data_IF_543451936450
#
_entry.id   IF_543451936450
#
_cell.length_a   1.000
_cell.length_b   1.000
_cell.length_c   1.000
_cell.angle_alpha   90.00
_cell.angle_beta   90.00
_cell.angle_gamma   90.00
#
_symmetry.space_group_name_H-M   'P 1'
#
loop_
_entity.id
_entity.type
_entity.pdbx_description
1 polymer ?
#
# COMPACT_ATOMS: atom_id res chain seq x y z
N UNK A 1 -59.42 -38.72 7.40
CA UNK A 1 -57.66 -37.46 7.01
C UNK A 1 -57.82 -36.52 8.15
N UNK A 2 -58.62 -36.15 8.89
CA UNK A 2 -58.36 -35.30 9.80
C UNK A 2 -57.90 -35.79 11.08
N UNK A 3 -57.87 -37.19 11.53
CA UNK A 3 -57.67 -37.35 12.99
C UNK A 3 -56.53 -37.87 13.02
N UNK A 4 -55.29 -37.89 11.74
CA UNK A 4 -53.67 -38.43 11.92
C UNK A 4 -52.98 -36.90 12.35
N UNK A 5 -53.27 -35.62 12.05
CA UNK A 5 -52.91 -34.41 12.55
C UNK A 5 -52.92 -34.13 13.76
N UNK A 6 -53.97 -34.78 14.76
CA UNK A 6 -54.20 -34.06 15.86
C UNK A 6 -53.12 -34.96 16.88
N UNK A 7 -52.88 -35.79 16.62
CA UNK A 7 -52.07 -37.53 17.09
C UNK A 7 -50.99 -36.83 16.80
N UNK A 8 -50.49 -35.90 15.92
CA UNK A 8 -48.80 -36.02 15.84
C UNK A 8 -48.69 -34.58 16.47
N UNK A 9 -49.46 -33.33 16.66
CA UNK A 9 -49.31 -32.63 17.65
C UNK A 9 -49.71 -32.80 19.06
N UNK A 10 -50.43 -33.63 19.60
CA UNK A 10 -50.56 -34.26 20.85
C UNK A 10 -49.06 -34.61 20.83
N UNK A 11 -48.26 -35.67 20.40
CA UNK A 11 -47.09 -36.54 20.25
C UNK A 11 -45.77 -35.74 20.42
N UNK A 12 -46.16 -33.82 20.18
CA UNK A 12 -44.81 -33.46 20.35
C UNK A 12 -45.08 -32.42 21.59
N UNK A 13 -46.33 -32.18 21.88
CA UNK A 13 -46.70 -31.31 22.83
C UNK A 13 -45.97 -32.33 24.51
N UNK A 14 -46.32 -33.90 24.02
CA UNK A 14 -46.09 -34.59 25.33
C UNK A 14 -44.39 -34.28 25.31
N UNK A 15 -43.62 -34.27 24.51
CA UNK A 15 -42.12 -34.32 24.36
C UNK A 15 -42.11 -32.89 25.46
N UNK A 16 -42.22 -32.03 24.73
CA UNK A 16 -41.95 -30.94 25.70
C UNK A 16 -42.31 -30.40 27.62
N UNK A 17 -43.42 -31.41 28.01
CA UNK A 17 -43.72 -31.05 29.45
C UNK A 17 -42.77 -32.07 30.40
N UNK A 18 -41.74 -32.80 30.03
CA UNK A 18 -40.92 -33.72 30.65
C UNK A 18 -40.05 -33.21 31.32
N UNK A 19 -39.49 -31.70 31.32
CA UNK A 19 -38.52 -31.15 31.28
C UNK A 19 -38.28 -30.75 33.30
N UNK A 20 -39.11 -30.42 33.50
CA UNK A 20 -39.54 -30.45 35.68
C UNK A 20 -39.06 -31.46 36.36
N UNK A 21 -39.13 -32.43 36.45
CA UNK A 21 -38.66 -33.46 37.20
C UNK A 21 -37.43 -34.24 36.57
N UNK A 22 -36.52 -34.56 37.71
CA UNK A 22 -35.34 -35.32 37.14
C UNK A 22 -35.95 -36.60 37.02
N UNK A 23 -35.97 -37.54 35.73
CA UNK A 23 -36.68 -38.52 35.72
C UNK A 23 -35.82 -39.60 36.28
N UNK A 24 -36.18 -40.68 37.17
CA UNK A 24 -35.62 -42.19 38.05
C UNK A 24 -35.12 -42.85 36.48
N UNK A 25 -34.39 -43.54 36.65
CA UNK A 25 -33.65 -44.31 35.87
C UNK A 25 -34.62 -45.44 34.91
N UNK A 26 -35.07 -45.80 35.45
CA UNK A 26 -36.59 -46.47 35.01
C UNK A 26 -36.84 -45.73 34.13
N UNK A 27 -37.38 -44.34 34.32
CA UNK A 27 -38.63 -43.26 33.65
C UNK A 27 -37.22 -43.10 32.34
N UNK A 28 -36.19 -42.78 32.36
CA UNK A 28 -35.42 -42.31 31.50
C UNK A 28 -35.33 -43.50 30.58
N UNK A 29 -35.38 -44.59 30.88
CA UNK A 29 -34.96 -46.02 30.31
C UNK A 29 -36.15 -46.09 29.28
N UNK A 30 -37.42 -45.71 30.16
CA UNK A 30 -38.73 -45.96 29.09
C UNK A 30 -39.16 -44.75 28.09
N UNK A 31 -38.12 -43.75 28.62
CA UNK A 31 -38.37 -42.26 27.96
C UNK A 31 -37.05 -42.42 26.81
N UNK A 32 -36.15 -42.98 26.67
CA UNK A 32 -35.23 -43.63 25.32
C UNK A 32 -36.16 -44.75 24.73
N UNK A 33 -36.79 -45.66 25.46
CA UNK A 33 -37.28 -46.70 24.83
C UNK A 33 -38.66 -46.28 23.40
N UNK A 34 -39.30 -44.94 24.53
CA UNK A 34 -40.62 -44.40 23.53
C UNK A 34 -40.19 -43.24 22.72
N UNK A 35 -38.68 -42.91 22.74
CA UNK A 35 -37.96 -41.91 21.82
C UNK A 35 -37.30 -43.44 20.59
N UNK A 36 -36.83 -44.41 20.84
CA UNK A 36 -36.13 -45.06 20.02
C UNK A 36 -37.44 -45.51 19.06
N UNK A 37 -38.66 -46.07 19.62
CA UNK A 37 -40.01 -46.71 18.97
C UNK A 37 -40.28 -45.30 18.30
N UNK A 38 -40.50 -44.45 18.83
CA UNK A 38 -41.04 -42.88 17.91
C UNK A 38 -40.08 -42.34 16.46
N UNK A 39 -39.04 -42.87 16.91
CA UNK A 39 -38.09 -42.91 15.52
C UNK A 39 -38.17 -43.57 15.10
N UNK A 40 -38.61 -44.57 15.20
CA UNK A 40 -38.63 -46.16 14.62
C UNK A 40 -40.10 -45.85 13.48
N UNK A 41 -41.01 -45.88 14.03
CA UNK A 41 -42.35 -45.11 13.84
C UNK A 41 -42.50 -44.01 12.97
N UNK A 42 -41.49 -43.36 12.59
CA UNK A 42 -41.24 -41.93 11.70
C UNK A 42 -40.45 -42.33 11.21
N UNK A 43 -39.60 -42.96 11.07
CA UNK A 43 -38.43 -43.79 9.88
C UNK A 43 -39.08 -44.77 8.68
N UNK A 44 -40.76 -44.68 8.56
CA UNK A 44 -41.84 -45.46 7.47
C UNK A 44 -42.87 -44.36 7.54
N UNK A 45 -42.75 -43.45 8.13
CA UNK A 45 -43.81 -42.44 7.42
C UNK A 45 -43.82 -41.59 6.67
N UNK A 46 -44.57 -41.40 5.63
CA UNK A 46 -44.12 -40.86 4.35
C UNK A 46 -44.25 -39.32 4.25
N UNK A 47 -45.13 -38.95 5.67
CA UNK A 47 -44.95 -37.54 6.24
C UNK A 47 -43.88 -37.21 6.46
N UNK A 48 -43.10 -37.53 7.58
CA UNK A 48 -42.01 -37.69 7.94
C UNK A 48 -41.01 -37.22 7.07
N UNK A 49 -40.64 -38.21 6.05
CA UNK A 49 -39.67 -38.16 5.07
C UNK A 49 -39.85 -37.06 4.15
N UNK A 50 -41.25 -36.47 3.83
CA UNK A 50 -41.72 -35.54 3.51
C UNK A 50 -40.88 -34.08 4.25
N UNK A 51 -40.95 -34.47 5.53
CA UNK A 51 -40.41 -33.08 6.02
C UNK A 51 -39.34 -33.32 6.33
N UNK A 52 -38.62 -33.94 6.22
CA UNK A 52 -37.37 -34.13 6.42
C UNK A 52 -36.34 -33.38 5.41
N UNK A 53 -37.16 -33.89 3.79
CA UNK A 53 -36.47 -33.69 2.65
C UNK A 53 -36.76 -32.22 2.30
N UNK A 54 -37.58 -31.64 2.80
CA UNK A 54 -37.84 -30.14 3.20
C UNK A 54 -37.22 -29.55 3.79
N UNK A 55 -36.78 -29.72 4.95
CA UNK A 55 -35.76 -29.41 5.95
C UNK A 55 -34.60 -29.31 5.81
N UNK A 56 -33.84 -30.36 4.76
CA UNK A 56 -33.00 -30.57 4.02
C UNK A 56 -32.73 -29.42 2.68
N UNK A 57 -33.77 -29.64 1.83
CA UNK A 57 -34.13 -28.55 0.87
C UNK A 57 -33.79 -27.14 1.50
N UNK A 58 -34.31 -26.52 2.52
CA UNK A 58 -34.53 -25.38 3.25
C UNK A 58 -33.45 -25.09 4.01
N UNK A 59 -32.46 -26.20 4.42
CA UNK A 59 -30.72 -25.64 4.98
C UNK A 59 -30.31 -25.58 3.97
N UNK A 60 -30.07 -26.11 2.73
CA UNK A 60 -29.42 -25.80 1.63
C UNK A 60 -29.53 -24.71 0.80
N UNK A 61 -30.60 -24.09 0.53
CA UNK A 61 -31.23 -22.47 0.60
C UNK A 61 -30.81 -22.05 1.45
N UNK A 62 -30.96 -22.30 2.85
CA UNK A 62 -29.66 -21.22 3.41
C UNK A 62 -28.52 -21.11 3.56
N UNK A 63 -28.03 -22.29 3.49
CA UNK A 63 -26.55 -22.71 3.11
C UNK A 63 -26.19 -21.58 1.70
N UNK A 64 -26.77 -21.45 0.68
CA UNK A 64 -26.39 -21.13 -0.53
C UNK A 64 -26.99 -19.65 -0.21
N UNK A 65 -27.74 -18.95 -0.08
CA UNK A 65 -28.26 -17.62 0.10
C UNK A 65 -26.85 -17.09 1.74
N UNK A 66 -26.49 -17.79 2.80
CA UNK A 66 -25.63 -16.99 3.44
C UNK A 66 -24.55 -17.00 2.87
N UNK A 67 -24.09 -18.19 1.76
CA UNK A 67 -22.53 -18.30 0.96
C UNK A 67 -22.57 -16.89 0.13
N UNK A 68 -24.02 -16.66 -0.99
CA UNK A 68 -24.66 -15.51 -1.39
C UNK A 68 -24.03 -13.95 -1.06
N UNK A 69 -24.48 -13.78 0.07
CA UNK A 69 -24.43 -12.90 0.89
C UNK A 69 -23.24 -12.67 1.52
N UNK A 70 -22.67 -13.18 1.77
CA UNK A 70 -21.23 -13.32 2.22
C UNK A 70 -20.07 -13.24 1.34
N UNK A 71 -20.36 -13.36 -0.20
CA UNK A 71 -19.41 -13.17 -1.39
C UNK A 71 -19.65 -11.51 -1.72
N UNK A 72 -21.20 -11.34 -1.66
CA UNK A 72 -21.59 -10.07 -1.85
C UNK A 72 -20.93 -9.24 -1.00
N UNK A 73 -20.91 -9.21 0.34
CA UNK A 73 -20.42 -8.71 1.20
C UNK A 73 -18.64 -8.23 1.10
N UNK A 74 -17.89 -9.55 0.76
CA UNK A 74 -16.86 -9.72 0.58
C UNK A 74 -16.02 -8.76 -0.54
N UNK A 75 -17.42 -8.53 -1.63
CA UNK A 75 -17.13 -7.77 -3.00
C UNK A 75 -17.25 -6.30 -2.69
N UNK A 76 -18.16 -6.29 -1.87
CA UNK A 76 -18.19 -4.93 -0.95
C UNK A 76 -17.54 -3.96 -0.67
N UNK A 77 -17.16 -4.88 0.15
CA UNK A 77 -15.65 -4.59 1.11
C UNK A 77 -14.33 -4.35 0.51
N UNK A 78 -14.30 -5.30 -0.76
CA UNK A 78 -13.09 -5.19 -1.72
C UNK A 78 -13.22 -3.70 -2.26
N UNK A 79 -14.28 -3.79 -3.25
CA UNK A 79 -14.91 -1.93 -3.36
C UNK A 79 -14.94 -1.05 -2.86
N UNK A 80 -15.01 -0.91 -1.46
CA UNK A 80 -14.90 0.00 -0.40
C UNK A 80 -13.13 0.18 -0.17
N UNK A 81 -12.58 -0.80 0.03
CA UNK A 81 -11.54 -0.56 0.15
C UNK A 81 -10.11 -0.13 -1.22
N UNK A 82 -10.71 -0.15 -2.12
CA UNK A 82 -10.26 -0.02 -3.31
C UNK A 82 -10.57 1.97 -3.96
N UNK A 83 -11.61 1.76 -3.68
CA UNK A 83 -12.20 3.36 -3.91
C UNK A 83 -11.57 4.32 -2.32
N UNK A 84 -11.51 3.31 -0.98
CA UNK A 84 -10.81 4.43 -0.06
C UNK A 84 -8.80 4.54 -0.81
N UNK A 85 -8.47 3.19 -1.44
CA UNK A 85 -7.16 3.22 -1.78
C UNK A 85 -6.90 4.24 -2.93
N UNK A 86 -7.64 4.43 -4.12
CA UNK A 86 -7.81 5.67 -5.16
C UNK A 86 -7.69 7.26 -4.20
N UNK A 87 -8.50 7.08 -3.26
CA UNK A 87 -8.55 8.65 -2.42
C UNK A 87 -7.31 8.65 -1.76
N UNK A 88 -7.11 7.35 -1.27
CA UNK A 88 -5.80 7.78 -0.54
C UNK A 88 -3.72 8.54 -1.59
N UNK A 89 -4.20 7.46 -3.16
CA UNK A 89 -3.24 7.76 -3.87
C UNK A 89 -3.39 8.82 -4.67
N UNK A 90 -5.15 9.21 -5.17
CA UNK A 90 -5.33 9.85 -6.24
C UNK A 90 -5.66 11.86 -5.49
N UNK A 91 -5.56 11.79 -4.27
CA UNK A 91 -6.14 12.91 -3.82
C UNK A 91 -4.90 13.98 -3.94
N UNK A 92 -5.66 14.90 -4.09
CA UNK A 92 -4.53 16.61 -4.69
C UNK A 92 -3.95 16.02 -5.72
N UNK A 93 -3.93 15.28 -6.68
CA UNK A 93 -2.80 15.10 -7.75
C UNK A 93 -3.14 15.29 -8.86
N UNK A 94 -1.77 15.64 -9.80
CA UNK A 94 -2.35 15.96 -11.34
C UNK A 94 -1.25 15.33 -11.94
N UNK A 95 -1.11 14.52 -12.91
CA UNK A 95 -0.14 13.39 -13.50
C UNK A 95 0.14 14.24 -14.97
N UNK A 96 1.71 14.13 -15.50
CA UNK A 96 1.92 14.67 -16.83
C UNK A 96 1.62 13.58 -17.80
N UNK A 97 1.68 13.70 -19.35
CA UNK A 97 2.01 13.30 -19.70
C UNK A 97 3.81 12.10 -20.34
N UNK A 98 3.73 11.74 -20.90
CA UNK A 98 5.65 11.16 -20.79
C UNK A 98 6.49 12.43 -21.46
N UNK A 99 5.80 13.66 -22.20
CA UNK A 99 6.19 15.04 -21.81
C UNK A 99 6.63 15.76 -21.30
N UNK A 100 6.11 15.56 -19.96
CA UNK A 100 6.05 16.50 -19.16
C UNK A 100 4.60 17.68 -19.03
N UNK A 101 3.97 17.35 -19.89
CA UNK A 101 3.20 18.42 -20.03
C UNK A 101 1.62 18.00 -19.06
N UNK A 102 1.01 18.82 -18.34
CA UNK A 102 -0.15 18.41 -17.61
C UNK A 102 -1.26 18.79 -18.33
N UNK A 103 -2.49 18.33 -18.51
CA UNK A 103 -3.52 18.15 -19.29
C UNK A 103 -4.65 19.62 -18.70
N UNK A 104 -4.45 18.85 -17.36
CA UNK A 104 -5.44 20.02 -16.58
C UNK A 104 -5.07 20.89 -15.93
N UNK A 105 -4.07 21.52 -16.53
CA UNK A 105 -3.13 23.06 -15.62
C UNK A 105 -3.66 23.87 -15.30
N UNK A 106 -4.22 24.37 -13.97
CA UNK A 106 -4.82 25.35 -13.67
C UNK A 106 -4.48 26.57 -12.93
N UNK A 107 -2.58 26.13 -12.25
CA UNK A 107 -1.77 27.53 -11.93
C UNK A 107 -1.61 28.37 -12.45
N UNK A 108 -1.38 28.36 -13.87
CA UNK A 108 -0.21 29.23 -14.61
C UNK A 108 0.83 29.15 -14.07
N UNK A 109 1.67 30.29 -14.10
CA UNK A 109 3.05 30.14 -14.63
C UNK A 109 3.47 30.07 -13.11
N UNK A 110 4.64 28.86 -12.89
CA UNK A 110 5.02 28.89 -11.58
C UNK A 110 6.18 28.30 -11.82
N UNK A 111 7.46 27.85 -10.43
CA UNK A 111 8.94 28.03 -10.39
C UNK A 111 9.02 26.15 -9.58
N UNK A 112 9.69 25.87 -10.10
CA UNK A 112 10.11 24.77 -9.69
C UNK A 112 11.67 24.99 -8.45
N UNK A 113 11.77 24.69 -7.74
CA UNK A 113 12.15 24.62 -6.15
C UNK A 113 13.11 23.44 -5.34
N UNK A 114 14.21 23.21 -5.24
CA UNK A 114 14.62 22.54 -3.47
C UNK A 114 14.58 23.52 -2.77
N UNK A 115 14.62 23.41 -1.33
CA UNK A 115 15.37 23.92 -0.12
C UNK A 115 16.63 23.75 0.03
N UNK A 116 17.47 24.50 0.34
CA UNK A 116 19.07 24.89 -0.17
C UNK A 116 19.55 24.38 1.19
N UNK A 117 18.44 23.70 2.71
CA UNK A 117 19.14 23.37 3.68
C UNK A 117 19.49 24.64 4.45
N UNK A 118 20.05 25.36 4.27
CA UNK A 118 20.55 26.60 5.28
C UNK A 118 19.25 27.15 6.10
N UNK A 119 18.34 27.16 5.94
CA UNK A 119 17.26 27.57 6.51
C UNK A 119 17.41 27.29 8.53
N UNK A 120 17.98 28.27 9.16
CA UNK A 120 17.32 27.60 10.98
C UNK A 120 15.88 27.72 11.18
N UNK A 121 15.98 26.96 12.32
CA UNK A 121 14.67 26.72 13.30
C UNK A 121 14.80 27.73 13.70
N UNK A 122 13.67 28.91 13.77
CA UNK A 122 13.20 29.78 14.69
C UNK A 122 13.25 29.43 16.06
N UNK A 123 12.85 30.14 16.98
CA UNK A 123 12.88 29.94 18.74
C UNK A 123 11.31 29.28 18.64
N UNK A 124 10.28 29.44 17.90
CA UNK A 124 9.16 29.78 17.99
C UNK A 124 8.48 28.33 17.22
N UNK A 125 9.77 27.48 16.44
CA UNK A 125 9.72 26.21 16.18
C UNK A 125 8.94 26.33 14.73
N UNK A 126 8.98 27.49 13.97
CA UNK A 126 8.54 28.12 12.36
C UNK A 126 10.46 27.99 12.34
N UNK A 127 10.32 26.94 10.89
CA UNK A 127 11.57 27.45 9.89
C UNK A 127 10.83 28.73 8.93
N UNK A 128 11.89 29.80 9.01
CA UNK A 128 11.56 31.00 8.54
C UNK A 128 12.52 30.33 6.62
N UNK A 129 11.58 29.42 6.13
CA UNK A 129 11.44 29.37 4.99
C UNK A 129 11.83 30.51 4.07
N UNK A 130 12.53 30.68 3.20
CA UNK A 130 13.14 29.16 2.52
C UNK A 130 14.03 30.19 0.95
N UNK A 131 15.03 29.94 1.50
CA UNK A 131 16.05 29.84 0.41
C UNK A 131 15.80 28.39 -0.71
N UNK A 132 15.33 28.63 -1.54
CA UNK A 132 14.91 27.83 -2.65
C UNK A 132 15.74 28.47 -4.17
N UNK A 133 16.58 27.11 -4.00
CA UNK A 133 17.26 27.31 -5.72
C UNK A 133 16.36 26.43 -6.49
N UNK A 134 16.01 27.75 -7.90
CA UNK A 134 15.12 27.96 -8.57
C UNK A 134 15.77 26.65 -9.60
N UNK A 135 15.32 25.54 -9.89
CA UNK A 135 15.73 24.32 -11.16
C UNK A 135 14.68 24.55 -12.20
N UNK A 136 14.03 25.30 -12.53
CA UNK A 136 13.02 25.06 -13.24
C UNK A 136 12.06 25.43 -13.09
N UNK A 137 11.05 25.48 -14.11
CA UNK A 137 8.99 26.27 -14.19
C UNK A 137 8.13 24.76 -14.87
N UNK A 138 6.90 25.80 -14.33
CA UNK A 138 5.79 24.69 -15.01
C UNK A 138 5.14 26.09 -16.03
N UNK A 139 5.25 25.87 -17.75
CA UNK A 139 4.42 27.34 -18.02
C UNK A 139 3.02 27.11 -17.82
N UNK A 140 2.19 28.21 -18.25
CA UNK A 140 0.83 28.52 -18.50
C UNK A 140 0.07 27.30 -19.01
N UNK A 141 0.56 26.64 -19.80
CA UNK A 141 0.36 25.43 -20.66
C UNK A 141 0.27 24.62 -19.56
N UNK A 142 1.07 24.02 -18.53
CA UNK A 142 1.52 22.69 -18.06
C UNK A 142 2.74 22.30 -18.67
N UNK A 143 3.35 22.44 -19.26
CA UNK A 143 4.74 22.30 -19.47
C UNK A 143 5.70 22.42 -18.85
N UNK A 144 6.43 21.73 -17.97
CA UNK A 144 7.41 20.92 -17.23
C UNK A 144 8.83 21.70 -17.67
N UNK A 145 9.76 22.71 -17.48
CA UNK A 145 10.96 22.75 -17.88
C UNK A 145 12.06 23.17 -16.77
N UNK A 146 12.94 21.99 -17.07
CA UNK A 146 13.73 21.86 -15.59
C UNK A 146 15.25 22.90 -16.84
N UNK A 147 15.88 23.92 -15.38
CA UNK A 147 17.20 24.13 -16.13
C UNK A 147 17.76 24.09 -14.19
N UNK A 148 18.76 23.45 -15.03
CA UNK A 148 19.34 22.98 -13.44
C UNK A 148 20.43 23.58 -13.80
N UNK A 149 20.88 24.48 -12.08
CA UNK A 149 21.99 25.60 -12.32
C UNK A 149 23.53 25.15 -12.22
N UNK A 150 24.75 25.41 -12.64
CA UNK A 150 25.62 24.55 -12.63
C UNK A 150 26.08 24.77 -11.43
N UNK A 151 26.56 26.14 -10.78
CA UNK A 151 26.78 26.39 -9.36
C UNK A 151 26.14 26.29 -8.17
N UNK A 152 25.98 24.34 -7.78
CA UNK A 152 25.00 24.63 -6.72
C UNK A 152 26.13 24.40 -5.21
N UNK A 153 26.12 24.89 -4.19
CA UNK A 153 26.43 24.69 -3.03
C UNK A 153 26.27 23.42 -2.30
N UNK A 154 27.17 22.47 -2.12
CA UNK A 154 27.10 21.36 -1.83
C UNK A 154 27.45 21.31 -0.25
N UNK A 155 27.03 21.47 0.48
CA UNK A 155 27.07 21.74 2.18
C UNK A 155 27.88 20.58 2.36
N UNK A 156 27.29 19.15 2.26
CA UNK A 156 27.42 17.78 2.75
C UNK A 156 28.62 17.05 1.78
N UNK A 157 29.13 16.27 2.51
CA UNK A 157 29.86 14.61 1.74
C UNK A 157 28.93 13.92 1.47
N UNK A 158 29.45 12.93 0.29
CA UNK A 158 28.19 12.06 -0.19
C UNK A 158 27.86 11.12 1.16
N UNK A 159 28.94 10.62 2.22
CA UNK A 159 29.29 9.66 3.03
C UNK A 159 27.88 10.40 4.42
N UNK A 160 27.99 11.38 4.14
CA UNK A 160 26.37 11.99 5.38
C UNK A 160 25.32 12.76 4.68
N UNK A 161 25.30 13.13 3.45
CA UNK A 161 24.46 13.52 2.76
C UNK A 161 23.19 12.49 2.06
N UNK A 162 23.88 11.35 1.60
CA UNK A 162 23.35 10.31 0.66
C UNK A 162 22.22 9.23 1.54
N UNK A 163 22.67 8.89 2.41
CA UNK A 163 21.73 7.71 3.57
C UNK A 163 21.00 7.93 4.31
N UNK A 164 20.79 9.47 5.24
CA UNK A 164 20.54 9.29 6.50
C UNK A 164 18.91 9.51 6.10
N UNK A 165 18.26 8.71 4.79
CA UNK A 165 16.58 8.97 4.74
C UNK A 165 16.02 7.48 3.83
N UNK A 166 17.71 6.57 3.56
CA UNK A 166 17.10 5.35 2.86
C UNK A 166 16.76 4.23 4.40
N UNK A 167 15.83 4.53 5.33
CA UNK A 167 15.70 3.58 6.86
C UNK A 167 15.59 2.44 6.67
N UNK A 168 16.20 1.93 5.56
CA UNK A 168 16.68 0.31 5.54
C UNK A 168 18.40 -0.25 5.12
N UNK A 169 19.52 1.01 4.82
CA UNK A 169 20.62 1.07 4.88
C UNK A 169 21.10 1.47 5.63
N UNK A 170 22.07 1.46 6.55
CA UNK A 170 23.02 1.95 6.85
C UNK A 170 24.00 2.79 6.57
N UNK A 171 24.50 4.10 6.48
CA UNK A 171 25.95 4.80 5.67
C UNK A 171 27.10 3.85 6.20
N UNK A 172 26.99 3.16 7.57
CA UNK A 172 28.25 2.91 7.35
C UNK A 172 28.46 1.85 6.50
N UNK A 173 27.49 0.86 6.19
CA UNK A 173 27.73 -0.41 5.29
C UNK A 173 27.89 -0.11 3.99
N UNK A 174 27.77 1.57 3.46
CA UNK A 174 28.21 1.57 2.21
C UNK A 174 29.35 1.69 1.67
N UNK A 175 29.98 1.59 0.81
CA UNK A 175 31.22 1.38 0.28
C UNK A 175 31.38 2.54 -0.85
N UNK A 176 32.14 3.57 -0.14
CA UNK A 176 32.31 4.95 -0.84
C UNK A 176 33.63 5.11 -1.65
N UNK A 177 33.74 5.36 -2.78
CA UNK A 177 34.81 5.77 -3.85
C UNK A 177 36.11 6.77 -3.23
N UNK A 178 34.65 8.04 -3.47
CA UNK A 178 35.12 9.17 -2.87
C UNK A 178 34.18 9.90 -1.64
N UNK A 179 34.16 9.59 -0.12
CA UNK A 179 33.53 9.93 0.76
C UNK A 179 33.24 11.00 1.10
N UNK A 180 34.21 12.28 0.54
CA UNK A 180 34.57 13.26 1.01
C UNK A 180 34.11 14.20 -0.09
N UNK A 181 33.47 13.65 -1.14
CA UNK A 181 33.20 14.67 -2.13
C UNK A 181 31.64 15.39 -1.73
N UNK A 182 31.81 16.54 -2.10
CA UNK A 182 30.63 17.68 -1.91
C UNK A 182 29.45 16.92 -2.35
N UNK A 183 28.28 16.86 -1.71
CA UNK A 183 27.39 16.40 -2.44
C UNK A 183 26.15 17.13 -1.77
N UNK A 184 24.89 16.93 -2.67
CA UNK A 184 23.70 17.81 -2.51
C UNK A 184 22.60 16.44 -2.98
N UNK A 185 21.39 16.70 -2.48
CA UNK A 185 20.35 15.82 -2.75
C UNK A 185 18.91 16.95 -2.98
N UNK A 186 18.35 16.60 -3.82
CA UNK A 186 17.12 17.89 -3.85
C UNK A 186 15.78 17.51 -3.06
N UNK A 187 16.23 16.12 -2.42
CA UNK A 187 14.83 15.69 -2.23
C UNK A 187 14.20 14.63 -2.90
N UNK A 188 13.24 13.54 -2.26
CA UNK A 188 12.61 12.81 -3.44
C UNK A 188 11.37 13.66 -4.27
N UNK A 189 11.11 14.98 -4.29
CA UNK A 189 10.40 15.50 -4.42
C UNK A 189 11.15 17.32 -5.04
N UNK A 190 10.75 17.41 -5.92
CA UNK A 190 11.09 19.26 -6.13
C UNK A 190 9.61 20.02 -5.39
N UNK A 191 9.93 21.15 -4.96
CA UNK A 191 8.89 21.87 -4.94
C UNK A 191 8.14 22.74 -5.75
N UNK A 192 6.90 23.28 -5.91
CA UNK A 192 6.56 23.61 -6.51
C UNK A 192 5.54 25.62 -6.29
N UNK A 193 6.47 26.44 -6.51
CA UNK A 193 6.18 27.82 -6.10
C UNK A 193 5.38 28.61 -6.69
N UNK A 194 4.37 29.46 -6.10
CA UNK A 194 4.42 30.65 -6.84
C UNK A 194 4.48 31.63 -6.16
N UNK A 195 4.62 32.69 -6.53
CA UNK A 195 4.76 33.93 -6.13
C UNK A 195 5.82 33.85 -5.04
N UNK A 196 6.68 33.09 -4.72
CA UNK A 196 7.90 32.36 -3.63
C UNK A 196 7.21 31.72 -2.76
N UNK A 197 6.27 31.24 -2.65
CA UNK A 197 5.36 30.20 -1.72
C UNK A 197 5.01 28.95 -2.42
N UNK A 198 5.18 27.81 -1.79
CA UNK A 198 5.30 26.53 -1.95
C UNK A 198 3.80 26.49 -1.70
N UNK A 199 3.12 25.49 -3.48
CA UNK A 199 1.66 25.09 -3.51
C UNK A 199 1.99 23.50 -3.58
N UNK A 200 3.09 23.22 -3.87
CA UNK A 200 2.88 21.28 -3.61
C UNK A 200 4.19 21.13 -4.13
N UNK A 201 4.48 19.53 -4.15
CA UNK A 201 5.33 19.09 -4.70
C UNK A 201 5.18 18.18 -6.18
N UNK A 202 6.52 18.33 -6.84
CA UNK A 202 6.60 17.27 -7.64
C UNK A 202 7.50 16.25 -7.56
N UNK A 203 6.83 15.07 -8.09
CA UNK A 203 7.56 14.07 -8.36
C UNK A 203 7.62 13.77 -9.68
N UNK A 204 8.61 12.61 -9.80
CA UNK A 204 8.79 12.53 -10.64
C UNK A 204 9.29 10.13 -11.57
N UNK A 205 8.48 9.38 -11.88
CA UNK A 205 8.56 8.38 -12.14
C UNK A 205 7.86 7.97 -12.77
N UNK A 206 7.62 6.57 -13.30
CA UNK A 206 6.12 5.74 -14.15
C UNK A 206 4.90 5.69 -13.33
N UNK A 207 4.98 5.33 -12.28
CA UNK A 207 3.75 5.00 -11.75
C UNK A 207 3.41 5.72 -10.47
N UNK A 208 2.23 6.41 -10.39
CA UNK A 208 1.90 7.17 -9.43
C UNK A 208 1.84 6.75 -8.01
N UNK A 209 1.23 5.44 -7.82
CA UNK A 209 1.31 4.57 -6.77
C UNK A 209 2.88 4.18 -6.17
N UNK A 210 3.92 3.70 -6.98
CA UNK A 210 4.94 3.43 -6.45
C UNK A 210 5.82 4.44 -6.58
N UNK A 211 5.73 5.76 -7.13
CA UNK A 211 6.52 7.25 -6.82
C UNK A 211 6.30 7.54 -6.01
N UNK A 212 4.81 7.35 -4.74
CA UNK A 212 4.62 7.80 -4.18
C UNK A 212 4.83 7.40 -2.52
N UNK A 213 4.83 5.76 -3.05
CA UNK A 213 5.14 4.84 -1.92
C UNK A 213 6.71 4.94 -1.99
N UNK A 214 7.58 5.15 -2.86
CA UNK A 214 9.30 5.42 -2.73
C UNK A 214 9.55 6.70 -2.14
N UNK A 215 8.75 7.66 -2.40
CA UNK A 215 8.99 9.26 -1.67
C UNK A 215 8.78 9.27 -0.32
N UNK A 216 7.70 8.50 0.56
CA UNK A 216 6.98 8.26 1.67
C UNK A 216 7.69 7.91 2.33
N UNK A 217 8.71 7.85 3.61
CA UNK A 217 9.30 6.41 4.83
C UNK A 217 8.15 5.93 5.04
N UNK A 218 6.48 6.00 5.66
CA UNK A 218 5.63 4.94 6.16
C UNK A 218 5.47 3.89 4.93
N UNK A 219 5.63 4.44 3.88
CA UNK A 219 5.16 3.39 2.67
C UNK A 219 6.67 2.74 1.87
N UNK A 220 7.46 2.68 2.22
CA UNK A 220 8.88 2.03 1.52
C UNK A 220 8.68 0.72 1.69
N UNK A 221 7.88 -0.24 2.60
CA UNK A 221 7.72 -1.51 2.73
C UNK A 221 6.91 -1.80 1.40
N UNK A 222 6.29 -0.83 0.77
CA UNK A 222 5.28 -1.52 -0.17
C UNK A 222 5.96 -1.79 -1.64
N UNK A 223 5.54 -2.86 -2.23
CA UNK A 223 5.86 -3.46 -3.45
C UNK A 223 5.56 -3.25 -5.01
N UNK A 224 4.79 -2.02 -4.65
CA UNK A 224 4.55 -1.63 -6.13
C UNK A 224 5.57 -1.38 -7.43
N UNK A 225 5.39 -2.06 -8.24
CA UNK A 225 6.40 -2.13 -9.35
C UNK A 225 6.56 -0.78 -10.47
N UNK A 226 7.76 -0.01 -10.50
CA UNK A 226 7.90 0.84 -11.11
C UNK A 226 9.30 1.82 -10.47
N UNK A 227 9.33 2.75 -10.80
CA UNK A 227 10.58 3.60 -10.02
C UNK A 227 10.01 4.85 -9.69
N UNK A 228 10.47 5.74 -8.81
CA UNK A 228 10.68 6.99 -8.48
C UNK A 228 12.42 7.59 -9.29
N UNK A 229 11.88 8.88 -9.78
CA UNK A 229 13.69 9.25 -9.84
C UNK A 229 13.52 10.90 -9.26
N UNK A 230 15.05 11.26 -8.77
CA UNK A 230 15.35 12.48 -8.12
C UNK A 230 16.72 12.96 -8.75
N UNK A 231 16.41 14.38 -8.41
CA UNK A 231 18.22 15.10 -8.54
C UNK A 231 18.97 14.73 -7.67
N UNK A 232 20.46 15.09 -7.84
CA UNK A 232 21.26 14.96 -6.80
C UNK A 232 22.79 15.74 -7.46
N UNK A 233 23.27 16.63 -7.00
CA UNK A 233 24.42 17.13 -7.40
C UNK A 233 25.65 16.69 -6.45
N UNK A 234 26.99 15.99 -7.08
CA UNK A 234 28.11 15.75 -6.88
C UNK A 234 29.24 16.55 -7.16
N UNK A 235 29.76 17.49 -6.42
CA UNK A 235 31.01 18.88 -7.20
C UNK A 235 32.24 17.47 -7.93
N UNK A 236 32.21 16.57 -7.49
CA UNK A 236 33.56 15.40 -8.04
C UNK A 236 32.76 14.14 -8.41
N UNK A 237 33.51 13.63 -8.91
CA UNK A 237 33.05 11.78 -9.40
C UNK A 237 33.46 11.45 -8.39
N UNK A 238 32.22 10.56 -7.55
CA UNK A 238 32.38 9.37 -6.36
C UNK A 238 31.11 8.49 -7.00
N UNK A 239 31.10 7.48 -6.22
CA UNK A 239 30.29 6.19 -5.89
C UNK A 239 29.94 5.78 -4.90
N UNK A 240 29.03 5.29 -4.68
CA UNK A 240 28.82 4.37 -3.57
C UNK A 240 28.00 3.27 -4.01
N UNK A 241 28.28 2.08 -3.28
CA UNK A 241 27.73 0.74 -3.50
C UNK A 241 27.17 0.02 -2.54
N UNK A 242 26.33 -1.01 -2.41
CA UNK A 242 26.03 -1.92 -1.55
C UNK A 242 24.96 -3.05 -2.29
N UNK A 243 24.92 -3.74 -1.28
CA UNK A 243 24.14 -5.01 -1.53
C UNK A 243 23.88 -5.64 -0.78
N UNK A 244 22.54 -6.27 -0.22
CA UNK A 244 21.75 -6.90 0.99
C UNK A 244 21.12 -7.62 0.56
N UNK A 245 21.25 -8.78 0.63
CA UNK A 245 20.55 -10.24 0.09
C UNK A 245 19.65 -10.73 1.51
N UNK A 246 18.62 -10.69 1.63
CA UNK A 246 18.04 -10.66 3.07
C UNK A 246 17.01 -12.05 2.78
N UNK A 247 17.49 -13.09 2.65
CA UNK A 247 16.73 -14.57 2.26
C UNK A 247 15.61 -14.73 3.54
N UNK A 248 15.58 -14.01 4.58
CA UNK A 248 14.05 -14.24 5.35
C UNK A 248 13.85 -13.24 6.29
N UNK A 249 13.35 -12.23 5.53
CA UNK A 249 12.31 -11.39 6.37
C UNK A 249 10.95 -11.97 6.44
N UNK A 250 10.97 -11.61 8.01
CA UNK A 250 9.73 -12.47 8.48
C UNK A 250 8.72 -10.86 8.65
N UNK A 251 7.41 -10.86 7.59
CA UNK A 251 6.45 -9.96 7.52
C UNK A 251 5.18 -9.74 8.25
N UNK A 252 4.59 -9.63 9.03
CA UNK A 252 3.18 -9.52 9.61
C UNK A 252 2.38 -8.82 8.49
N UNK A 253 1.17 -8.78 8.55
CA UNK A 253 -0.38 -8.28 7.81
C UNK A 253 -1.47 -8.64 8.09
N UNK A 254 -1.75 -7.90 9.78
CA UNK A 254 -3.18 -8.75 10.14
C UNK A 254 -2.75 -10.10 10.96
N UNK A 255 -3.08 -11.23 10.96
CA UNK A 255 -2.93 -12.35 11.31
C UNK A 255 -1.93 -13.19 10.52
N UNK A 256 -1.65 -12.53 8.58
CA UNK A 256 -1.02 -13.25 8.55
C UNK A 256 0.75 -13.25 8.37
N UNK A 257 1.47 -14.44 8.91
CA UNK A 257 3.00 -14.16 8.91
C UNK A 257 3.37 -14.87 7.78
N UNK A 258 4.48 -13.80 6.98
CA UNK A 258 4.93 -14.97 5.84
C UNK A 258 6.74 -13.94 5.91
N UNK A 259 7.50 -15.51 5.72
CA UNK A 259 9.02 -14.77 5.75
C UNK A 259 8.83 -15.26 4.17
N UNK A 260 9.57 -13.90 3.43
CA UNK A 260 9.97 -13.68 2.39
C UNK A 260 11.39 -13.07 2.06
N UNK A 261 12.13 -13.10 0.96
CA UNK A 261 13.06 -13.08 0.24
C UNK A 261 13.40 -11.27 -0.23
N UNK A 262 14.22 -10.44 0.54
CA UNK A 262 14.82 -8.73 -0.07
C UNK A 262 15.52 -9.49 -0.26
N UNK A 263 15.92 -7.96 -1.26
CA UNK A 263 17.18 -7.36 -2.21
C UNK A 263 17.19 -6.28 -2.09
N UNK A 264 18.43 -5.18 -1.37
CA UNK A 264 18.65 -4.04 -1.79
C UNK A 264 19.75 -3.90 -2.53
N UNK A 265 19.99 -3.32 -3.45
CA UNK A 265 21.26 -3.24 -4.26
C UNK A 265 21.52 -1.65 -4.49
N UNK A 266 22.47 -1.18 -3.83
CA UNK A 266 22.81 0.43 -4.18
C UNK A 266 24.19 0.73 -5.53
N UNK A 267 23.74 1.09 -6.25
CA UNK A 267 24.85 0.94 -7.68
C UNK A 267 24.97 2.04 -8.33
N UNK A 268 25.19 3.52 -7.34
CA UNK A 268 25.34 4.63 -8.34
C UNK A 268 27.08 5.09 -8.29
N UNK A 269 26.81 5.91 -9.56
CA UNK A 269 28.36 6.52 -10.21
C UNK A 269 28.11 7.96 -10.37
N UNK A 270 27.89 9.06 -9.89
CA UNK A 270 27.90 10.29 -10.11
C UNK A 270 29.10 10.88 -10.99
N UNK A 271 28.74 11.59 -11.62
CA UNK A 271 29.78 12.35 -12.33
C UNK A 271 29.60 14.07 -11.79
N UNK A 272 30.99 14.77 -11.75
CA UNK A 272 30.95 16.21 -11.24
C UNK A 272 29.37 16.92 -12.08
N UNK A 273 28.54 17.42 -11.58
CA UNK A 273 27.77 17.99 -11.81
C UNK A 273 26.04 17.60 -11.25
N UNK A 274 24.46 17.64 -12.03
CA UNK A 274 23.69 17.16 -11.62
C UNK A 274 23.33 15.78 -12.23
N UNK A 275 23.45 14.83 -11.49
CA UNK A 275 22.94 12.94 -11.68
C UNK A 275 21.36 12.65 -11.32
N UNK A 276 20.85 12.14 -12.32
CA UNK A 276 19.36 11.48 -12.05
C UNK A 276 19.58 9.95 -11.70
N UNK A 277 18.99 10.20 -10.02
CA UNK A 277 18.81 8.96 -9.83
C UNK A 277 17.45 8.20 -9.76
N UNK A 278 17.69 7.23 -10.27
CA UNK A 278 16.49 6.31 -10.24
C UNK A 278 16.53 5.24 -9.32
N UNK A 279 15.26 4.91 -8.37
CA UNK A 279 14.96 4.02 -7.08
C UNK A 279 14.01 3.20 -8.00
N UNK A 280 14.10 1.92 -8.10
CA UNK A 280 12.93 0.69 -9.05
C UNK A 280 12.85 -0.27 -8.00
N UNK A 281 11.38 -0.78 -7.53
CA UNK A 281 11.16 -1.63 -7.27
C UNK A 281 10.99 -2.73 -8.75
N UNK A 282 11.70 -3.67 -8.74
CA UNK A 282 11.12 -4.84 -9.33
C UNK A 282 10.72 -5.82 -8.82
N UNK A 283 9.56 -6.67 -9.18
CA UNK A 283 9.22 -8.01 -7.98
C UNK A 283 8.16 -7.54 -7.07
N UNK A 284 7.68 -8.12 -6.44
CA UNK A 284 6.95 -8.39 -4.93
C UNK A 284 6.34 -9.57 -4.71
N UNK A 285 6.12 -9.76 -3.53
CA UNK A 285 5.74 -10.18 -2.93
C UNK A 285 4.00 -10.06 -2.62
N UNK A 286 2.91 -10.75 -2.98
CA UNK A 286 2.39 -10.97 -2.52
C UNK A 286 1.28 -11.57 -0.77
N UNK A 287 1.19 -10.61 0.02
CA UNK A 287 0.83 -11.04 1.80
C UNK A 287 -0.25 -10.18 1.85
N UNK A 288 -2.08 -11.53 2.20
CA UNK A 288 -2.95 -10.28 2.01
C UNK A 288 -2.99 -10.00 1.13
N UNK A 289 -3.60 -8.41 1.24
CA UNK A 289 -4.16 -7.65 0.34
C UNK A 289 -3.23 -6.14 -0.07
N UNK A 290 -1.94 -6.58 0.60
CA UNK A 290 -0.60 -5.59 0.53
C UNK A 290 0.64 -6.40 -0.71
N UNK A 291 1.37 -5.54 -1.04
CA UNK A 291 2.40 -6.25 -1.69
C UNK A 291 3.63 -5.59 -0.96
N UNK A 292 4.82 -6.51 -0.80
CA UNK A 292 5.83 -6.39 -0.31
C UNK A 292 6.79 -6.23 -1.58
N UNK A 293 8.08 -5.62 -1.90
CA UNK A 293 9.07 -5.36 -2.70
C UNK A 293 9.85 -6.48 -2.50
N UNK A 294 10.41 -7.01 -3.77
CA UNK A 294 11.76 -8.31 -3.64
C UNK A 294 12.77 -7.49 -3.95
N UNK A 295 12.96 -6.78 -4.95
CA UNK A 295 14.25 -6.46 -5.03
C UNK A 295 13.92 -4.95 -5.45
N UNK A 296 14.56 -4.04 -4.90
CA UNK A 296 15.24 -2.36 -4.52
C UNK A 296 16.58 -2.27 -5.12
N UNK A 297 16.21 -1.70 -6.51
CA UNK A 297 17.14 -1.09 -7.22
C UNK A 297 17.84 0.81 -6.88
N UNK A 298 18.73 1.49 -6.51
CA UNK A 298 19.28 2.27 -6.40
C UNK A 298 20.32 2.67 -7.73
N UNK A 299 20.30 3.32 -8.95
CA UNK A 299 21.04 3.97 -10.19
C UNK A 299 21.04 5.04 -10.04
N UNK A 300 21.94 5.37 -10.71
CA UNK A 300 22.20 6.76 -11.87
C UNK A 300 21.87 6.62 -13.13
N UNK A 301 21.51 7.40 -13.49
CA UNK A 301 20.55 7.37 -14.86
C UNK A 301 21.21 8.61 -15.91
N UNK A 302 21.37 8.34 -17.48
CA UNK A 302 22.19 9.63 -18.39
C UNK A 302 20.64 10.63 -18.00
N UNK A 303 19.62 10.09 -18.42
CA UNK A 303 18.49 11.35 -18.87
C UNK A 303 17.16 10.15 -18.27
N UNK A 304 16.24 10.96 -18.70
CA UNK A 304 14.54 10.62 -18.10
C UNK A 304 14.86 9.03 -18.36
N UNK A 305 13.83 8.25 -17.96
CA UNK A 305 13.26 6.81 -19.26
C UNK A 305 12.19 7.39 -19.66
N UNK A 306 12.12 7.10 -21.28
CA UNK A 306 10.75 7.49 -21.96
C UNK A 306 9.42 7.30 -21.61
N UNK A 307 9.43 6.20 -20.37
CA UNK A 307 8.29 6.36 -19.93
C UNK A 307 7.64 6.98 -18.22
N UNK A 308 8.67 7.70 -18.41
CA UNK A 308 8.85 8.93 -16.88
C UNK A 308 8.07 9.86 -17.06
N UNK A 309 7.26 10.25 -16.18
CA UNK A 309 5.93 11.10 -16.17
C UNK A 309 6.18 12.08 -14.49
N UNK A 310 5.41 13.09 -14.67
CA UNK A 310 5.53 14.22 -13.47
C UNK A 310 4.72 14.05 -12.76
N UNK A 311 4.42 13.72 -11.12
CA UNK A 311 3.06 13.79 -10.82
C UNK A 311 3.44 15.30 -10.01
N UNK A 312 2.42 16.37 -9.86
CA UNK A 312 2.19 17.13 -8.99
C UNK A 312 1.09 17.12 -7.79
N UNK A 313 1.29 17.02 -6.83
CA UNK A 313 0.99 17.07 -5.61
C UNK A 313 0.72 18.62 -4.94
N UNK A 314 -0.23 18.74 -5.12
CA UNK A 314 -0.92 19.71 -4.71
C UNK A 314 -1.16 20.04 -3.39
N UNK A 315 -0.80 20.86 -2.52
CA UNK A 315 -1.23 21.62 -0.55
C UNK A 315 -2.79 21.90 -0.51
#
# INVERSE_FOLDING_TARGET
MKTNKNILAICLICLMQLASAQPTPEQQKQAEEAQKKAMEMMKDNPQFKEALKMMEGAEEEMKQERMQKQAEEEKRQKDAANDHLKEFYWRNKVASDTQGKFSDWSWGEVEIGYQDGKGKMQADGTYPYENYVIVGGIDANGQVQLNLPSNVVADRTISTGFFPQMHEVLNDDVNYSNPEAPFLWSGYSLDILKGGKKIGHLYSGNSERTTHNLASPANMKYGDEGYLLYWAYAAEACKATYSKDDHAVRILEGEIEKTVEQYTRVDLNFKPGWNLVKIEVNGNHSIGNRTRWKWKTYTTVSEMPGDAKYYFKYD
#
